data_IF_777141872036
#
_entry.id   IF_777141872036
#
_cell.length_a   1.000
_cell.length_b   1.000
_cell.length_c   1.000
_cell.angle_alpha   90.00
_cell.angle_beta   90.00
_cell.angle_gamma   90.00
#
_symmetry.space_group_name_H-M   'P 1'
#
loop_
_entity.id
_entity.type
_entity.pdbx_description
1 polymer ?
#
# COMPACT_ATOMS: atom_id res chain seq x y z
N UNK A 1 2.01 5.03 -14.69
CA UNK A 1 1.82 3.51 -15.77
C UNK A 1 0.94 3.02 -16.66
N UNK A 2 -0.03 3.54 -16.17
CA UNK A 2 -1.18 3.30 -17.34
C UNK A 2 -0.96 4.21 -18.55
N UNK A 3 -0.59 5.76 -18.11
CA UNK A 3 -0.03 6.63 -19.43
C UNK A 3 1.38 6.52 -20.27
N UNK A 4 1.80 5.87 -19.63
CA UNK A 4 2.69 4.92 -20.92
C UNK A 4 2.44 4.26 -22.25
N UNK A 5 1.45 3.24 -21.77
CA UNK A 5 0.51 2.00 -22.23
C UNK A 5 -0.27 3.30 -23.30
N UNK A 6 -0.93 4.23 -23.23
CA UNK A 6 -2.15 5.21 -23.57
C UNK A 6 -1.79 6.10 -24.32
N UNK A 7 0.12 6.80 -23.83
CA UNK A 7 0.83 7.45 -25.32
C UNK A 7 0.88 6.64 -26.15
N UNK A 8 1.48 4.96 -26.25
CA UNK A 8 1.94 4.57 -27.60
C UNK A 8 0.36 4.29 -28.65
N UNK A 9 -0.85 4.64 -27.56
CA UNK A 9 -2.21 4.60 -28.84
C UNK A 9 -2.31 5.43 -29.57
N UNK A 10 -1.52 6.81 -29.63
CA UNK A 10 -1.24 7.58 -30.57
C UNK A 10 -2.48 8.04 -30.56
N UNK A 11 -3.61 8.49 -30.03
CA UNK A 11 -4.93 9.20 -29.40
C UNK A 11 -4.25 10.81 -28.73
N UNK A 12 -4.21 12.29 -29.08
CA UNK A 12 -4.51 13.14 -28.32
C UNK A 12 -5.29 12.87 -26.77
N UNK A 13 -6.85 12.50 -27.34
CA UNK A 13 -7.77 12.25 -26.21
C UNK A 13 -7.27 11.26 -24.73
N UNK A 14 -6.51 10.21 -25.30
CA UNK A 14 -6.46 8.89 -24.03
C UNK A 14 -5.32 9.73 -23.82
N UNK A 15 -4.33 10.08 -24.25
CA UNK A 15 -3.18 11.26 -23.73
C UNK A 15 -3.43 11.87 -22.69
N UNK A 16 -4.69 12.65 -23.16
CA UNK A 16 -5.22 14.18 -21.83
C UNK A 16 -5.50 13.16 -20.89
N UNK A 17 -6.36 12.56 -20.83
CA UNK A 17 -6.93 11.36 -20.19
C UNK A 17 -6.37 10.99 -19.16
N UNK A 18 -5.03 10.15 -19.99
CA UNK A 18 -3.93 9.71 -18.69
C UNK A 18 -3.28 10.61 -17.73
N UNK A 19 -3.13 11.94 -18.64
CA UNK A 19 -2.23 13.12 -18.07
C UNK A 19 -3.34 13.93 -17.06
N UNK A 20 -4.59 13.85 -17.24
CA UNK A 20 -5.79 14.09 -15.69
C UNK A 20 -5.52 13.53 -15.14
N UNK A 21 -5.21 11.97 -15.36
CA UNK A 21 -5.77 10.85 -14.15
C UNK A 21 -4.17 10.88 -13.40
N UNK A 22 -2.93 10.87 -14.33
CA UNK A 22 -1.55 11.00 -13.48
C UNK A 22 -1.92 12.65 -12.81
N UNK A 23 -2.43 13.53 -13.41
CA UNK A 23 -2.29 14.70 -12.81
C UNK A 23 -3.07 15.23 -11.50
N UNK A 24 -4.56 14.30 -11.64
CA UNK A 24 -5.12 13.88 -10.71
C UNK A 24 -4.37 12.68 -9.29
N UNK A 25 -4.01 12.11 -9.91
CA UNK A 25 -2.93 10.81 -8.59
C UNK A 25 -1.90 11.74 -8.73
N UNK A 26 -1.52 12.91 -9.06
CA UNK A 26 0.07 13.42 -8.63
C UNK A 26 -0.65 14.65 -7.76
N UNK A 27 -1.94 14.89 -8.51
CA UNK A 27 -2.78 15.99 -7.26
C UNK A 27 -3.33 15.64 -5.89
N UNK A 28 -3.49 14.08 -5.81
CA UNK A 28 -4.28 13.04 -5.22
C UNK A 28 -2.98 12.47 -3.96
N UNK A 29 -1.33 12.91 -4.78
CA UNK A 29 -0.40 12.91 -4.31
C UNK A 29 0.83 13.55 -3.74
N UNK A 30 0.44 15.01 -4.57
CA UNK A 30 1.07 16.21 -3.95
C UNK A 30 0.74 16.85 -2.88
N UNK A 31 -0.84 16.58 -2.68
CA UNK A 31 -1.45 16.59 -1.35
C UNK A 31 -1.07 15.01 -0.33
N UNK A 32 0.11 14.99 -0.08
CA UNK A 32 1.01 14.02 0.85
C UNK A 32 0.39 12.98 1.14
N UNK A 33 0.34 11.93 0.89
CA UNK A 33 -0.58 10.38 1.87
C UNK A 33 -0.67 10.62 2.75
N UNK A 34 0.94 10.84 3.11
CA UNK A 34 0.97 11.02 4.58
C UNK A 34 0.68 12.55 5.27
N UNK A 35 0.23 14.04 4.47
CA UNK A 35 -0.86 14.60 5.17
C UNK A 35 -2.44 14.30 5.69
N UNK A 36 -2.66 13.11 4.65
CA UNK A 36 -4.18 12.94 5.12
C UNK A 36 -3.97 11.92 7.03
N UNK A 37 -2.80 11.19 6.86
CA UNK A 37 -2.23 10.75 7.95
C UNK A 37 -1.32 11.41 8.98
N UNK A 38 -1.45 12.55 8.85
CA UNK A 38 -0.72 13.88 9.47
C UNK A 38 0.70 12.92 10.44
N UNK A 39 1.36 12.06 9.37
CA UNK A 39 2.38 11.29 10.18
C UNK A 39 3.66 12.21 10.84
N UNK A 40 3.66 12.25 11.86
CA UNK A 40 5.63 12.64 12.71
C UNK A 40 6.15 11.68 12.64
N UNK A 41 7.16 12.15 13.26
CA UNK A 41 8.02 11.30 13.81
C UNK A 41 7.95 10.41 15.18
N UNK A 42 7.96 9.47 15.17
CA UNK A 42 7.47 8.80 16.36
C UNK A 42 8.01 8.96 17.71
N UNK A 43 7.30 9.29 19.02
CA UNK A 43 7.41 9.54 20.16
C UNK A 43 8.35 8.22 20.96
N UNK A 44 9.01 8.38 21.93
CA UNK A 44 10.91 8.15 22.46
C UNK A 44 10.12 6.60 22.35
N UNK A 45 9.05 6.22 22.99
CA UNK A 45 8.72 4.76 23.01
C UNK A 45 8.61 3.85 21.77
N UNK A 46 8.51 4.34 20.65
CA UNK A 46 8.20 3.82 19.78
C UNK A 46 9.57 4.27 18.80
N UNK A 47 10.21 4.92 18.99
CA UNK A 47 11.53 5.06 18.77
C UNK A 47 12.90 4.30 18.74
N UNK A 48 12.68 3.96 20.56
CA UNK A 48 12.85 3.21 21.13
C UNK A 48 13.53 1.38 20.77
N UNK A 49 12.01 1.17 20.07
CA UNK A 49 12.29 -0.40 19.55
C UNK A 49 13.03 -0.30 17.90
N UNK A 50 12.67 0.73 17.53
CA UNK A 50 13.67 0.88 15.94
C UNK A 50 15.27 1.52 16.42
N UNK A 51 15.70 2.06 17.12
CA UNK A 51 17.18 2.49 17.67
C UNK A 51 17.68 1.82 17.67
N UNK A 52 19.19 1.31 17.01
CA UNK A 52 19.73 0.66 16.71
C UNK A 52 19.41 -0.35 15.35
N UNK A 53 18.30 0.10 14.82
CA UNK A 53 18.10 -0.24 13.10
C UNK A 53 18.46 0.77 11.94
N UNK A 54 18.78 0.83 11.40
CA UNK A 54 18.93 2.10 10.42
C UNK A 54 17.31 2.35 9.33
N UNK A 55 16.43 2.35 10.93
CA UNK A 55 14.79 2.37 9.68
C UNK A 55 14.25 3.93 10.50
N UNK A 56 13.99 4.90 10.10
CA UNK A 56 12.67 6.17 9.96
C UNK A 56 11.44 5.27 10.78
N UNK A 57 11.29 6.12 11.81
CA UNK A 57 10.08 5.98 12.27
C UNK A 57 9.02 6.78 12.53
N UNK A 58 7.96 6.59 12.06
CA UNK A 58 6.79 7.46 11.68
C UNK A 58 5.43 7.15 12.52
N UNK A 59 4.17 8.02 12.65
CA UNK A 59 3.32 7.82 13.37
C UNK A 59 2.07 8.73 12.84
N UNK A 60 0.92 8.42 12.80
CA UNK A 60 -0.09 9.42 13.02
C UNK A 60 -0.75 9.36 13.99
N UNK A 61 -1.78 9.85 14.32
CA UNK A 61 -3.12 9.94 15.35
C UNK A 61 -3.98 9.49 15.00
N UNK A 62 -4.53 8.80 13.65
CA UNK A 62 -5.80 8.57 13.29
C UNK A 62 -5.94 6.91 12.95
N UNK A 63 -5.04 6.35 12.10
CA UNK A 63 -4.78 5.17 11.83
C UNK A 63 -4.60 3.97 13.09
N UNK A 64 -5.32 2.56 12.35
CA UNK A 64 -5.00 1.24 13.29
C UNK A 64 -3.75 0.78 12.40
N UNK A 65 -3.31 1.06 11.57
CA UNK A 65 -2.34 0.44 10.56
C UNK A 65 -0.75 0.20 11.00
N UNK A 66 -0.19 -0.66 11.00
CA UNK A 66 1.36 -1.00 10.99
C UNK A 66 1.91 -1.65 10.04
N UNK A 67 2.66 -0.58 9.50
CA UNK A 67 3.86 -0.79 7.93
C UNK A 67 4.83 -1.02 8.01
N UNK A 68 5.72 -1.73 7.61
CA UNK A 68 7.45 -1.52 7.30
C UNK A 68 7.55 -1.54 5.99
N UNK A 69 8.21 -0.41 5.61
CA UNK A 69 8.76 -0.24 4.42
C UNK A 69 10.67 -0.54 4.33
N UNK A 70 11.25 -0.06 3.59
CA UNK A 70 12.72 -0.51 3.38
C UNK A 70 13.29 0.14 4.70
N UNK A 71 13.44 1.78 4.40
CA UNK A 71 14.18 2.31 5.90
C UNK A 71 13.38 3.07 6.69
N UNK A 72 11.45 2.31 6.54
CA UNK A 72 10.86 3.44 7.28
C UNK A 72 9.63 2.34 8.04
N UNK A 73 9.74 2.82 9.25
CA UNK A 73 8.53 1.79 9.53
C UNK A 73 7.13 2.81 9.90
N UNK A 74 6.13 2.93 9.91
CA UNK A 74 4.80 3.30 9.62
C UNK A 74 4.00 3.07 10.90
N UNK A 75 4.09 3.18 11.73
CA UNK A 75 2.60 2.43 12.83
C UNK A 75 1.41 3.84 13.41
N UNK A 76 0.19 3.39 13.01
CA UNK A 76 -0.92 4.08 13.55
C UNK A 76 -0.99 4.57 15.15
N UNK A 77 -1.41 5.71 15.28
CA UNK A 77 -1.26 6.21 16.57
C UNK A 77 -2.38 5.78 17.49
N UNK A 78 -3.51 5.49 16.75
CA UNK A 78 -4.66 4.91 17.59
C UNK A 78 -4.66 3.07 17.82
N UNK A 79 -3.64 2.85 16.69
CA UNK A 79 -3.36 1.19 17.02
C UNK A 79 -2.43 1.26 18.34
N UNK A 80 -1.51 2.22 18.69
CA UNK A 80 -0.50 2.26 20.47
C UNK A 80 -1.04 2.51 21.34
N UNK A 81 -2.81 3.19 21.05
CA UNK A 81 -3.32 3.70 21.97
C UNK A 81 -4.71 2.74 22.28
N UNK A 82 -4.90 1.78 21.58
CA UNK A 82 -5.71 1.13 21.76
C UNK A 82 -5.85 -0.59 21.44
N UNK A 83 -4.33 -0.92 21.11
CA UNK A 83 -4.39 -2.10 21.19
C UNK A 83 -3.22 -2.81 22.15
N UNK A 84 -3.62 -3.42 23.42
CA UNK A 84 -2.88 -3.70 24.40
C UNK A 84 -1.08 -4.23 23.77
N UNK A 85 -1.01 -5.14 23.11
CA UNK A 85 0.29 -5.61 22.64
C UNK A 85 0.74 -5.38 21.57
N UNK A 86 0.57 -4.23 21.74
CA UNK A 86 1.57 -3.36 20.12
C UNK A 86 2.78 -3.44 19.93
N UNK A 87 3.20 -3.34 21.35
CA UNK A 87 4.98 -3.76 21.40
C UNK A 87 5.40 -4.97 20.43
N UNK A 88 4.68 -6.05 20.71
CA UNK A 88 4.62 -7.27 20.00
C UNK A 88 4.56 -7.38 18.75
N UNK A 89 3.15 -6.37 18.44
CA UNK A 89 3.31 -6.91 16.73
C UNK A 89 4.16 -6.01 15.88
N UNK A 90 4.86 -4.74 16.54
CA UNK A 90 5.68 -3.82 16.07
C UNK A 90 7.29 -4.69 16.06
N UNK A 91 7.24 -5.28 17.31
CA UNK A 91 8.71 -5.96 16.86
C UNK A 91 8.51 -7.04 15.51
N UNK A 92 7.48 -7.75 16.15
CA UNK A 92 6.93 -8.71 14.60
C UNK A 92 7.16 -8.20 13.20
N UNK A 93 6.62 -7.11 13.28
CA UNK A 93 6.86 -6.30 11.91
C UNK A 93 8.22 -6.30 11.37
N UNK A 94 9.72 -5.65 12.63
CA UNK A 94 10.52 -5.53 12.27
C UNK A 94 11.34 -7.09 12.27
N UNK A 95 11.15 -7.74 12.33
CA UNK A 95 11.30 -9.47 12.23
C UNK A 95 10.59 -9.89 10.77
N UNK A 96 9.81 -9.19 10.06
CA UNK A 96 9.61 -9.76 9.04
C UNK A 96 10.59 -9.54 7.66
N UNK A 97 11.63 -10.35 7.00
CA UNK A 97 12.40 -10.04 6.01
C UNK A 97 11.73 -9.40 5.43
N UNK A 98 12.28 -7.80 4.59
CA UNK A 98 11.42 -6.95 3.60
C UNK A 98 12.63 -7.18 2.50
N UNK A 99 12.48 -7.41 1.42
CA UNK A 99 12.84 -7.96 0.29
C UNK A 99 12.61 -7.23 -0.87
N UNK A 100 13.62 -6.14 -1.25
CA UNK A 100 13.66 -5.53 -2.75
C UNK A 100 12.86 -6.30 -4.03
N UNK A 101 13.89 -6.86 -3.91
CA UNK A 101 14.14 -7.76 -5.80
C UNK A 101 12.63 -8.09 -6.01
N UNK A 102 11.84 -8.72 -5.21
CA UNK A 102 10.32 -9.22 -5.60
C UNK A 102 9.62 -7.79 -5.79
N UNK A 103 9.78 -7.09 -5.31
CA UNK A 103 8.71 -5.78 -5.30
C UNK A 103 9.51 -4.83 -6.60
N UNK A 104 10.39 -4.98 -6.74
CA UNK A 104 11.04 -4.74 -7.84
C UNK A 104 10.77 -5.10 -9.07
N UNK A 105 10.93 -6.31 -9.35
CA UNK A 105 10.32 -7.40 -10.12
C UNK A 105 9.13 -7.24 -10.30
N UNK A 106 7.83 -7.32 -9.72
CA UNK A 106 6.82 -7.13 -9.88
C UNK A 106 6.65 -5.82 -10.31
N UNK A 107 6.60 -4.44 -9.80
CA UNK A 107 7.16 -3.68 -10.49
C UNK A 107 7.31 -3.13 -12.01
N UNK A 108 8.23 -3.43 -12.11
CA UNK A 108 9.22 -3.59 -13.71
C UNK A 108 7.81 -4.64 -14.68
N UNK A 109 7.80 -5.84 -14.41
CA UNK A 109 6.87 -6.86 -14.66
C UNK A 109 5.77 -6.05 -15.20
N UNK A 110 5.02 -5.62 -14.15
CA UNK A 110 3.70 -4.86 -14.14
C UNK A 110 3.82 -3.90 -15.29
N UNK A 111 4.83 -3.14 -15.09
CA UNK A 111 4.86 -2.15 -16.18
C UNK A 111 5.08 -2.32 -17.72
N UNK A 112 5.79 -3.37 -17.50
CA UNK A 112 6.04 -4.30 -19.18
C UNK A 112 4.90 -4.98 -19.54
N UNK A 113 4.24 -5.09 -19.00
CA UNK A 113 2.39 -6.03 -19.84
C UNK A 113 1.81 -4.92 -20.04
N UNK A 114 2.26 -3.91 -19.10
CA UNK A 114 0.54 -3.06 -20.08
C UNK A 114 1.19 -2.33 -20.85
N UNK A 115 2.95 -1.65 -21.17
CA UNK A 115 3.12 -1.51 -22.60
C UNK A 115 2.65 -2.46 -23.79
N UNK A 116 3.09 -3.86 -22.82
CA UNK A 116 2.97 -4.97 -24.65
C UNK A 116 1.40 -4.77 -24.67
N UNK A 117 0.66 -4.63 -23.71
CA UNK A 117 -0.96 -4.72 -24.24
C UNK A 117 -1.58 -3.61 -24.49
N UNK A 118 -0.86 -2.41 -24.37
CA UNK A 118 -1.20 -0.92 -25.26
C UNK A 118 -0.86 -1.33 -26.33
N UNK A 119 0.62 -1.82 -26.83
CA UNK A 119 0.81 -1.80 -28.46
C UNK A 119 -0.05 -2.80 -29.02
N UNK A 120 -0.46 -3.48 -28.66
CA UNK A 120 -1.75 -4.79 -29.43
C UNK A 120 -2.99 -4.14 -29.81
N UNK A 121 -3.03 -3.04 -28.74
CA UNK A 121 -4.78 -2.75 -28.70
C UNK A 121 -4.84 -1.76 -29.50
N UNK A 122 -5.72 -1.92 -30.53
CA UNK A 122 -5.48 -0.39 -31.17
C UNK A 122 -6.36 0.59 -30.52
N UNK A 123 -6.21 2.21 -30.65
CA UNK A 123 -6.24 3.42 -30.29
C UNK A 123 -8.07 3.20 -29.60
N UNK A 124 -8.98 3.05 -28.83
CA UNK A 124 -9.94 3.72 -28.73
C UNK A 124 -10.59 3.24 -27.09
N UNK A 125 -11.64 3.51 -26.75
CA UNK A 125 -12.00 3.68 -25.55
C UNK A 125 -12.36 2.32 -24.72
N UNK A 126 -12.41 1.23 -25.84
CA UNK A 126 -11.87 -0.75 -25.75
C UNK A 126 -10.79 -0.28 -25.33
N UNK A 127 -9.73 -0.27 -25.53
CA UNK A 127 -8.02 -0.23 -24.67
C UNK A 127 -7.88 0.54 -23.77
N UNK A 128 -8.95 1.55 -23.30
CA UNK A 128 -8.82 2.42 -21.98
C UNK A 128 -8.81 1.41 -21.40
N UNK A 129 -10.46 0.89 -21.44
CA UNK A 129 -11.23 -0.11 -20.12
C UNK A 129 -10.17 -1.19 -20.62
N UNK A 130 -9.72 -2.06 -20.97
CA UNK A 130 -8.95 -3.18 -21.40
C UNK A 130 -7.69 -2.58 -19.81
N UNK A 131 -7.20 -1.73 -20.20
CA UNK A 131 -5.74 -1.25 -19.73
C UNK A 131 -5.99 -1.31 -18.15
N UNK A 132 -7.04 -0.24 -17.89
CA UNK A 132 -7.50 -0.31 -16.48
C UNK A 132 -7.63 -1.31 -15.42
N UNK A 133 -8.80 -1.88 -16.47
CA UNK A 133 -9.13 -3.34 -15.58
C UNK A 133 -7.38 -4.22 -15.84
N UNK A 134 -7.14 -4.37 -16.39
CA UNK A 134 -5.90 -5.34 -16.03
C UNK A 134 -4.76 -4.52 -15.40
N UNK A 135 -5.13 -2.88 -15.04
CA UNK A 135 -4.05 -2.51 -14.02
C UNK A 135 -4.58 -2.54 -12.73
N UNK A 136 -5.89 -2.96 -12.31
CA UNK A 136 -6.69 -3.46 -11.07
C UNK A 136 -6.10 -4.36 -10.81
N UNK A 137 -6.38 -5.33 -12.06
CA UNK A 137 -6.42 -7.15 -11.68
C UNK A 137 -4.41 -7.10 -11.15
N UNK A 138 -3.98 -6.09 -11.51
CA UNK A 138 -2.45 -6.41 -11.48
C UNK A 138 -1.86 -6.18 -10.03
N UNK A 139 -3.27 -4.50 -9.73
CA UNK A 139 -2.53 -4.27 -8.22
C UNK A 139 -3.25 -5.24 -7.18
N UNK A 140 -4.59 -5.71 -7.45
CA UNK A 140 -5.04 -6.55 -6.79
C UNK A 140 -3.80 -8.08 -6.40
N UNK A 141 -3.48 -8.71 -7.04
CA UNK A 141 -2.70 -9.71 -7.58
C UNK A 141 -1.38 -9.58 -6.58
N UNK A 142 -0.97 -8.28 -7.02
CA UNK A 142 0.56 -7.47 -6.30
C UNK A 142 -0.02 -7.88 -4.29
N UNK A 143 -1.12 -7.12 -4.20
CA UNK A 143 -1.25 -7.07 -2.80
C UNK A 143 -1.54 -8.29 -2.16
N UNK A 144 -2.41 -9.15 -3.03
CA UNK A 144 -2.38 -10.69 -2.14
C UNK A 144 -1.09 -11.28 -1.97
N UNK A 145 -0.40 -11.18 -3.40
CA UNK A 145 0.48 -11.70 -3.48
C UNK A 145 1.18 -11.73 -1.95
N UNK A 146 1.52 -10.06 -1.94
CA UNK A 146 2.72 -9.37 -1.02
C UNK A 146 2.06 -9.86 0.82
N UNK A 147 0.63 -9.95 0.87
CA UNK A 147 -0.04 -10.63 2.06
C UNK A 147 0.29 -11.76 2.15
N UNK A 148 0.34 -12.82 1.03
CA UNK A 148 0.70 -14.08 1.42
C UNK A 148 1.90 -14.36 1.58
N UNK A 149 2.92 -13.68 0.92
CA UNK A 149 4.13 -13.90 1.44
C UNK A 149 4.86 -13.21 2.75
N UNK A 150 3.97 -12.04 3.25
CA UNK A 150 4.44 -11.61 4.25
C UNK A 150 3.91 -13.17 5.38
N UNK A 151 2.52 -12.90 4.97
CA UNK A 151 2.07 -14.37 6.19
C UNK A 151 2.96 -15.82 6.21
N UNK A 152 3.64 -15.91 5.17
CA UNK A 152 4.94 -17.27 4.90
C UNK A 152 6.01 -16.95 5.98
N UNK A 153 6.62 -15.32 5.57
CA UNK A 153 7.61 -15.00 6.91
C UNK A 153 7.45 -14.67 8.06
N UNK A 154 5.99 -14.63 8.83
CA UNK A 154 6.06 -14.21 9.67
C UNK A 154 6.32 -15.30 10.87
N UNK A 155 7.31 -14.91 11.70
CA UNK A 155 7.89 -15.70 12.28
C UNK A 155 6.69 -17.25 13.19
N UNK A 156 6.58 -18.37 13.91
CA UNK A 156 5.87 -18.54 14.22
C UNK A 156 5.13 -18.28 16.26
N UNK A 157 6.34 -17.73 16.61
CA UNK A 157 6.07 -16.68 17.99
C UNK A 157 4.78 -15.52 17.58
N UNK A 158 5.21 -14.62 16.43
CA UNK A 158 4.72 -13.90 15.74
C UNK A 158 3.23 -14.06 15.19
N UNK A 159 2.69 -15.38 15.22
CA UNK A 159 1.27 -15.71 14.39
C UNK A 159 0.45 -15.02 15.17
N UNK A 160 0.33 -15.69 16.58
CA UNK A 160 -0.72 -15.44 17.42
C UNK A 160 -0.99 -14.04 17.46
N UNK A 161 0.01 -13.05 17.94
CA UNK A 161 -0.15 -11.74 18.25
C UNK A 161 -0.66 -11.35 16.80
N UNK A 162 -0.18 -11.84 15.21
CA UNK A 162 -0.91 -10.85 13.86
C UNK A 162 -2.09 -11.68 13.93
N UNK A 163 -2.95 -12.53 14.67
CA UNK A 163 -3.79 -12.95 14.58
C UNK A 163 -4.71 -12.12 15.16
N UNK A 164 -4.49 -11.87 16.69
CA UNK A 164 -5.27 -10.82 17.35
C UNK A 164 -5.36 -9.62 16.42
N UNK A 165 -4.06 -9.17 16.41
CA UNK A 165 -4.22 -7.92 15.28
C UNK A 165 -4.93 -7.21 14.27
N UNK A 166 -4.82 -8.88 13.33
CA UNK A 166 -6.02 -8.46 12.60
C UNK A 166 -7.66 -8.99 12.77
N UNK A 167 -7.78 -9.34 13.82
CA UNK A 167 -8.80 -9.42 14.51
C UNK A 167 -9.23 -8.34 14.56
N UNK A 168 -8.42 -7.54 15.86
CA UNK A 168 -8.90 -5.78 16.12
C UNK A 168 -8.95 -5.15 15.23
N UNK A 169 -7.74 -4.82 14.21
CA UNK A 169 -7.86 -4.51 12.94
C UNK A 169 -9.32 -4.53 11.97
N UNK A 170 -10.00 -5.87 11.79
CA UNK A 170 -10.91 -6.11 11.44
C UNK A 170 -12.29 -5.39 12.03
N UNK A 171 -12.53 -5.64 13.46
CA UNK A 171 -13.16 -4.73 13.91
C UNK A 171 -13.33 -3.42 13.82
N UNK A 172 -12.46 -3.18 14.57
CA UNK A 172 -12.22 -1.22 13.80
C UNK A 172 -12.40 -1.12 12.72
N UNK A 173 -12.17 -1.56 11.79
CA UNK A 173 -12.30 -0.88 10.01
C UNK A 173 -13.94 -1.47 9.97
N UNK A 174 -14.38 -2.40 10.60
CA UNK A 174 -16.13 -2.47 10.58
C UNK A 174 -16.67 -1.42 11.26
N UNK A 175 -15.99 -1.02 12.41
CA UNK A 175 -16.68 0.15 13.17
C UNK A 175 -16.88 1.26 12.63
N UNK A 176 -15.55 1.28 11.54
CA UNK A 176 -15.29 2.95 10.99
C UNK A 176 -16.38 2.95 9.70
N UNK A 177 -16.79 1.45 9.22
CA UNK A 177 -17.54 1.57 7.85
C UNK A 177 -18.75 1.42 8.37
N UNK A 178 -19.22 1.33 9.44
CA UNK A 178 -20.68 1.25 10.09
C UNK A 178 -20.96 3.09 10.27
N UNK A 179 -19.89 3.88 10.09
CA UNK A 179 -19.92 5.56 10.08
C UNK A 179 -19.90 5.94 8.30
N UNK A 180 -20.02 4.91 7.62
CA UNK A 180 -20.28 5.23 6.00
C UNK A 180 -21.09 3.96 5.57
N UNK A 181 -22.80 4.87 5.03
CA UNK A 181 -23.66 3.89 4.65
C UNK A 181 -23.00 3.25 3.55
N UNK A 182 -23.30 1.29 3.91
CA UNK A 182 -22.78 0.50 2.42
C UNK A 182 -24.18 0.46 1.88
N UNK A 183 -24.12 0.73 0.67
CA UNK A 183 -24.70 0.40 -0.30
C UNK A 183 -24.07 -0.48 -0.97
N UNK A 184 -25.21 -1.65 -0.81
CA UNK A 184 -25.26 -3.48 -1.34
C UNK A 184 -24.30 -3.57 -2.49
#
# INVERSE_FOLDING_TARGET
>A
MAGAGLAASGGLLPFLLSLALVAGFNFLSSRDPMRALKAVPCGETLRTLVNGREIDCLTDNVSYGGYRGRNTLVVGGKFVKEFPRWREVVECLLRVPYSETPQKILGYSSSFLMVAVGFVLPPGLFAIAVLYALAFVMMMGVAAYLVRRTKKHIPEDCKEVMKEYAEFYRKKAKERDKRSIVID
#
